data_IF_123968920790
#
_entry.id   IF_123968920790
#
_cell.length_a   1.000
_cell.length_b   1.000
_cell.length_c   1.000
_cell.angle_alpha   90.00
_cell.angle_beta   90.00
_cell.angle_gamma   90.00
#
_symmetry.space_group_name_H-M   'P 1'
#
loop_
_entity.id
_entity.type
_entity.pdbx_description
1 polymer ?
#
# COMPACT_ATOMS: atom_id res chain seq x y z
N UNK A 1 5.13 11.93 11.16
CA UNK A 1 4.63 11.59 10.08
C UNK A 1 4.10 10.87 9.62
N UNK A 2 3.11 10.68 8.87
CA UNK A 2 2.38 9.76 8.52
C UNK A 2 2.87 8.42 8.39
N UNK A 3 3.94 8.47 7.13
CA UNK A 3 4.36 6.96 6.80
C UNK A 3 5.13 6.26 7.90
N UNK A 4 5.75 7.15 8.70
CA UNK A 4 6.26 6.64 10.16
C UNK A 4 5.70 5.91 11.15
N UNK A 5 4.37 6.58 10.89
CA UNK A 5 2.67 5.96 11.79
C UNK A 5 2.39 4.88 11.50
N UNK A 6 2.36 4.17 10.31
CA UNK A 6 1.74 3.16 9.49
C UNK A 6 2.75 2.13 9.12
N UNK A 7 3.90 2.65 9.32
CA UNK A 7 4.75 1.79 9.30
C UNK A 7 5.28 0.55 10.86
N UNK A 8 4.48 1.78 11.99
CA UNK A 8 4.58 1.13 13.25
C UNK A 8 3.76 0.67 13.20
N UNK A 9 2.47 0.49 12.83
CA UNK A 9 0.94 0.07 13.24
C UNK A 9 1.40 -1.60 12.42
N UNK A 10 1.85 -1.50 10.48
CA UNK A 10 2.19 -2.52 10.36
C UNK A 10 3.44 -3.37 11.25
N UNK A 11 4.32 -3.19 11.21
CA UNK A 11 5.26 -3.55 12.02
C UNK A 11 4.77 -4.30 13.30
N UNK A 12 3.93 -3.53 14.36
CA UNK A 12 3.00 -4.00 15.35
C UNK A 12 2.65 -5.31 15.03
N UNK A 13 1.54 -5.29 14.19
CA UNK A 13 0.93 -6.46 13.44
C UNK A 13 1.77 -7.63 13.34
N UNK A 14 2.60 -7.43 12.45
CA UNK A 14 3.91 -8.46 11.88
C UNK A 14 4.16 -8.99 13.43
N UNK A 15 4.78 -8.34 14.45
CA UNK A 15 5.15 -8.72 15.36
C UNK A 15 4.72 -9.50 16.43
N UNK A 16 3.03 -9.56 16.21
CA UNK A 16 2.15 -10.79 17.10
C UNK A 16 1.73 -11.82 15.76
N UNK A 17 2.54 -11.99 14.11
CA UNK A 17 2.32 -12.45 13.65
C UNK A 17 0.96 -12.89 12.48
N UNK A 18 0.35 -11.79 12.83
CA UNK A 18 -1.10 -11.39 11.65
C UNK A 18 0.06 -11.24 10.01
N UNK A 19 -0.98 -11.49 9.26
CA UNK A 19 -0.81 -10.98 7.47
C UNK A 19 -1.39 -9.43 7.29
N UNK A 20 -0.27 -8.86 6.74
CA UNK A 20 -0.69 -7.43 6.74
C UNK A 20 -0.07 -7.26 5.67
N UNK A 21 -1.42 -6.45 4.05
CA UNK A 21 -1.38 -6.00 3.44
C UNK A 21 -1.09 -4.07 2.99
N UNK A 22 -0.60 -3.90 1.94
CA UNK A 22 -0.83 -2.18 2.40
C UNK A 22 -1.13 -1.72 1.20
N UNK A 23 -2.44 -0.92 1.23
CA UNK A 23 -2.65 -0.27 -0.19
C UNK A 23 -2.20 1.26 0.01
N UNK A 24 -1.32 1.37 -1.29
CA UNK A 24 -0.86 2.86 -1.01
C UNK A 24 -1.75 3.74 -1.87
N UNK A 25 -1.97 4.72 -2.36
CA UNK A 25 -1.98 5.60 -3.60
C UNK A 25 -1.36 5.53 -4.29
N UNK A 26 -1.82 5.63 -5.78
CA UNK A 26 -1.32 5.23 -7.02
C UNK A 26 -0.88 7.00 -7.27
N UNK A 27 0.25 6.75 -7.95
CA UNK A 27 0.58 7.99 -8.81
C UNK A 27 0.24 7.55 -10.08
N UNK A 28 -0.98 8.13 -10.62
CA UNK A 28 -1.56 8.09 -11.43
C UNK A 28 -0.53 8.37 -12.89
N UNK A 29 0.46 8.27 -12.89
CA UNK A 29 1.20 9.06 -14.35
C UNK A 29 1.72 7.74 -15.25
N UNK A 30 1.08 7.99 -16.55
CA UNK A 30 1.22 7.08 -17.49
C UNK A 30 -0.11 6.22 -18.06
N UNK A 31 0.18 4.91 -18.25
CA UNK A 31 -0.96 4.15 -18.78
C UNK A 31 -1.92 3.44 -17.17
N UNK A 32 -3.01 3.98 -16.81
CA UNK A 32 -3.82 3.77 -15.97
C UNK A 32 -4.75 2.74 -16.56
N UNK A 33 -4.67 2.01 -17.39
CA UNK A 33 -5.38 0.58 -17.97
C UNK A 33 -4.53 -0.19 -17.55
N UNK A 34 -2.94 -0.25 -17.61
CA UNK A 34 -1.84 -1.02 -17.33
C UNK A 34 -1.77 -0.50 -15.16
N UNK A 35 -1.78 -0.34 -14.84
CA UNK A 35 -1.53 0.68 -13.18
C UNK A 35 -3.11 0.77 -12.70
N UNK A 36 -3.88 -0.51 -13.77
CA UNK A 36 -5.80 -1.12 -12.92
C UNK A 36 -5.13 -1.10 -11.52
N UNK A 37 -4.50 -2.53 -11.21
CA UNK A 37 -4.27 -3.62 -9.93
C UNK A 37 -2.73 -3.69 -10.29
N UNK A 38 -2.11 -3.39 -9.48
CA UNK A 38 -0.52 -3.39 -9.24
C UNK A 38 -0.81 -4.05 -7.38
N UNK A 39 0.72 -5.16 -7.57
CA UNK A 39 1.14 -5.48 -6.86
C UNK A 39 2.80 -5.76 -6.92
N UNK A 40 3.39 -5.56 -5.49
CA UNK A 40 4.77 -5.31 -5.23
C UNK A 40 5.12 -6.55 -3.80
N UNK A 41 5.39 -7.44 -3.86
CA UNK A 41 5.98 -8.11 -2.96
C UNK A 41 7.73 -8.15 -2.66
N UNK A 42 8.39 -7.66 -4.04
CA UNK A 42 10.00 -7.27 -3.85
C UNK A 42 10.24 -5.90 -4.62
N UNK A 43 11.38 -5.57 -4.58
CA UNK A 43 12.06 -4.93 -5.46
C UNK A 43 12.29 -4.47 -6.53
N UNK A 44 12.25 -5.89 -7.42
CA UNK A 44 12.34 -5.99 -8.31
C UNK A 44 10.75 -6.02 -9.11
N UNK A 45 10.18 -6.31 -8.60
CA UNK A 45 8.45 -5.69 -9.32
C UNK A 45 8.32 -4.22 -9.54
N UNK A 46 9.21 -3.63 -8.31
CA UNK A 46 9.63 -2.21 -8.82
C UNK A 46 10.19 -1.70 -10.20
N UNK A 47 10.97 -2.04 -10.62
CA UNK A 47 11.83 -2.16 -11.72
C UNK A 47 11.29 -2.65 -12.66
N UNK A 48 10.29 -3.71 -12.85
CA UNK A 48 9.38 -4.26 -13.88
C UNK A 48 8.34 -2.97 -14.03
N UNK A 49 7.57 -3.14 -13.03
CA UNK A 49 6.37 -1.53 -13.23
C UNK A 49 6.81 -0.35 -13.79
N UNK A 50 8.28 0.08 -13.80
CA UNK A 50 9.01 0.71 -13.95
C UNK A 50 8.36 1.92 -12.99
N UNK A 51 8.18 1.85 -11.91
CA UNK A 51 7.98 2.49 -10.63
C UNK A 51 8.71 3.93 -10.53
N UNK A 52 7.82 4.79 -10.24
CA UNK A 52 8.35 6.28 -10.36
C UNK A 52 9.57 6.28 -9.16
N UNK A 53 10.33 7.40 -8.76
CA UNK A 53 10.35 7.89 -7.68
C UNK A 53 10.35 7.99 -7.15
N UNK A 54 9.31 8.56 -6.83
CA UNK A 54 7.99 8.69 -5.45
C UNK A 54 7.40 7.74 -5.13
N UNK A 55 6.79 6.63 -6.13
CA UNK A 55 6.70 5.31 -5.77
C UNK A 55 7.78 4.56 -5.26
N UNK A 56 8.89 4.59 -5.25
CA UNK A 56 10.24 3.82 -4.83
C UNK A 56 10.56 4.36 -3.38
N UNK A 57 10.32 5.68 -3.31
CA UNK A 57 10.90 6.03 -1.68
C UNK A 57 9.45 5.59 -0.72
N UNK A 58 8.06 5.33 -1.45
CA UNK A 58 6.85 5.38 -0.62
C UNK A 58 6.94 3.85 -0.36
N UNK A 59 7.64 2.71 -1.14
CA UNK A 59 6.92 1.55 -1.65
C UNK A 59 7.95 0.86 -1.05
N UNK A 60 9.62 0.98 -0.90
CA UNK A 60 10.58 0.28 -0.81
C UNK A 60 10.50 0.23 0.50
N UNK A 61 10.40 1.09 1.61
CA UNK A 61 10.43 1.02 2.66
C UNK A 61 9.52 -0.18 3.66
N UNK A 62 8.63 -0.28 2.88
CA UNK A 62 7.37 -1.19 3.46
C UNK A 62 7.80 -3.10 2.72
N UNK A 63 7.95 -2.96 1.31
CA UNK A 63 8.39 -4.40 0.83
C UNK A 63 9.98 -4.93 1.59
N UNK A 64 10.93 -3.84 1.93
CA UNK A 64 11.82 -4.46 2.39
C UNK A 64 11.79 -4.65 4.28
N UNK A 65 10.16 -4.45 4.82
CA UNK A 65 9.49 -4.93 6.03
C UNK A 65 9.40 -6.09 6.07
N UNK A 66 8.53 -7.04 4.46
CA UNK A 66 8.04 -8.19 4.57
C UNK A 66 6.92 -7.75 4.01
N UNK A 67 6.38 -6.68 3.66
CA UNK A 67 4.88 -6.27 3.45
C UNK A 67 5.02 -5.92 1.71
N UNK A 68 3.38 -7.10 1.56
CA UNK A 68 2.95 -7.13 0.15
C UNK A 68 2.43 -5.58 -0.13
N UNK A 69 2.99 -4.78 -1.03
CA UNK A 69 1.97 -3.58 -1.52
C UNK A 69 0.94 -3.45 -2.71
N UNK A 70 0.27 -2.73 -2.65
CA UNK A 70 -0.77 -2.58 -3.66
C UNK A 70 -1.15 -1.24 -3.81
N UNK A 71 -1.20 -1.21 -5.24
CA UNK A 71 -1.48 0.13 -5.84
C UNK A 71 -2.78 0.29 -7.17
N UNK A 72 -2.88 1.01 -7.86
CA UNK A 72 -3.55 1.41 -9.38
C UNK A 72 -4.80 2.15 -8.55
N UNK A 73 -5.54 1.99 -9.69
CA UNK A 73 -6.69 3.29 -10.01
C UNK A 73 -8.06 2.56 -9.65
N UNK A 74 -8.36 0.87 -9.89
CA UNK A 74 -9.36 0.06 -9.33
C UNK A 74 -9.34 -0.34 -7.92
N UNK A 75 -9.73 0.32 -6.98
CA UNK A 75 -9.94 0.23 -5.10
C UNK A 75 -10.51 -0.91 -4.94
N UNK A 76 -11.95 -1.21 -5.95
CA UNK A 76 -12.56 -2.47 -5.65
C UNK A 76 -11.61 -3.90 -5.68
N UNK A 77 -11.00 -3.87 -6.84
CA UNK A 77 -10.59 -5.00 -7.62
C UNK A 77 -8.43 -5.25 -6.40
N UNK A 78 -8.02 -3.77 -5.76
CA UNK A 78 -6.66 -3.63 -5.06
C UNK A 78 -7.35 -3.96 -3.65
N UNK A 79 -8.63 -3.76 -3.39
CA UNK A 79 -9.03 -3.83 -2.17
C UNK A 79 -8.92 -5.55 -1.86
N UNK A 80 -9.77 -6.54 -3.34
CA UNK A 80 -10.49 -7.45 -3.39
C UNK A 80 -8.62 -8.15 -3.16
N UNK A 81 -7.98 -8.36 -3.68
CA UNK A 81 -6.53 -8.56 -4.00
C UNK A 81 -5.73 -9.08 -3.04
N UNK A 82 -5.98 -7.22 -2.10
CA UNK A 82 -5.13 -7.15 -0.93
C UNK A 82 -5.75 -8.18 0.39
N UNK A 83 -6.70 -8.81 0.30
CA UNK A 83 -7.87 -9.20 0.93
C UNK A 83 -7.29 -10.80 1.23
N UNK A 84 -6.92 -11.17 -0.60
CA UNK A 84 -6.38 -12.47 -0.41
C UNK A 84 -5.20 -13.21 0.25
N UNK A 85 -4.04 -12.14 0.39
CA UNK A 85 -2.97 -12.35 0.72
C UNK A 85 -2.92 -11.60 2.75
N UNK A 86 -3.81 -10.98 2.81
CA UNK A 86 -3.97 -10.53 4.57
C UNK A 86 -4.65 -10.60 5.19
N UNK A 87 -4.93 -10.79 6.33
CA UNK A 87 -6.34 -10.58 7.26
C UNK A 87 -6.56 -8.91 7.88
N UNK A 88 -5.22 -8.40 8.23
CA UNK A 88 -5.35 -6.82 7.76
C UNK A 88 -4.67 -6.00 6.67
N UNK A 89 -5.49 -5.17 6.29
CA UNK A 89 -5.23 -4.24 5.50
C UNK A 89 -4.69 -2.54 5.89
N UNK A 90 -3.75 -2.23 5.63
CA UNK A 90 -3.39 -0.86 5.83
C UNK A 90 -3.86 -0.05 5.09
N UNK A 91 -4.36 0.77 4.68
CA UNK A 91 -4.86 1.86 3.57
C UNK A 91 -3.70 2.90 3.90
N UNK A 92 -2.88 3.21 2.83
CA UNK A 92 -1.91 4.64 3.63
C UNK A 92 -2.09 5.31 2.41
N UNK A 93 -3.45 6.59 2.28
CA UNK A 93 -3.56 7.35 0.91
C UNK A 93 -2.37 8.82 1.00
N UNK A 94 -2.62 9.29 0.17
CA UNK A 94 -1.95 10.87 0.17
C UNK A 94 -2.06 11.50 1.40
N UNK A 95 -1.34 13.21 1.86
CA UNK A 95 -1.81 13.72 3.05
C UNK A 95 -2.82 14.53 2.96
N UNK A 96 -3.68 14.69 1.66
CA UNK A 96 -4.88 15.51 1.75
C UNK A 96 -6.37 14.25 1.63
N UNK A 97 -5.92 13.01 1.31
CA UNK A 97 -7.00 11.99 1.09
C UNK A 97 -7.84 11.26 2.30
N UNK A 98 -9.10 11.75 1.69
CA UNK A 98 -10.01 10.70 3.12
C UNK A 98 -9.85 9.34 2.18
N UNK A 99 -10.01 7.77 2.64
CA UNK A 99 -10.13 6.59 2.28
C UNK A 99 -10.76 6.42 0.92
N UNK A 100 -10.75 5.99 0.13
CA UNK A 100 -11.52 5.65 -1.04
C UNK A 100 -12.02 4.54 -0.57
N UNK A 101 -12.00 3.76 0.53
CA UNK A 101 -12.25 2.15 1.43
C UNK A 101 -12.95 2.68 2.31
N UNK A 102 -13.71 1.68 2.69
CA UNK A 102 -14.66 1.74 3.35
C UNK A 102 -14.18 1.26 5.36
N UNK A 103 -12.87 1.65 6.06
CA UNK A 103 -12.20 1.14 7.27
C UNK A 103 -13.40 1.14 8.63
N UNK A 104 -12.59 -0.13 9.15
CA UNK A 104 -12.69 -0.57 10.13
C UNK A 104 -12.57 0.55 11.40
N UNK A 105 -11.42 1.01 11.13
CA UNK A 105 -10.52 2.16 12.12
C UNK A 105 -9.91 2.99 11.37
N UNK A 106 -10.21 4.18 11.89
CA UNK A 106 -9.57 5.56 10.97
C UNK A 106 -8.75 6.19 11.77
N UNK A 107 -7.45 6.65 11.84
CA UNK A 107 -6.39 7.20 12.26
C UNK A 107 -6.06 8.34 11.87
N UNK A 108 -6.31 9.30 12.48
CA UNK A 108 -5.57 10.77 11.55
C UNK A 108 -4.33 11.55 13.13
N UNK A 109 -3.72 12.26 12.38
CA UNK A 109 -2.17 12.89 12.72
C UNK A 109 -2.21 14.17 12.64
N UNK A 110 -2.37 14.45 14.25
CA UNK A 110 -2.18 16.12 13.91
C UNK A 110 -0.76 16.94 14.09
#
# INVERSE_FOLDING_TARGET
GKSAASRRVARHFLEIGRQVSVIRHPMPYGDLEAQRVQRFDDLDDLEQSQATVEEREEYEPLLRMGLTVFAGVDYAQILHRAEEDADLVIWDGGNNDLPFLQSDLHIVLV
#
